data_IF_681451982242
#
_entry.id   IF_681451982242
#
_cell.length_a   1.000
_cell.length_b   1.000
_cell.length_c   1.000
_cell.angle_alpha   90.00
_cell.angle_beta   90.00
_cell.angle_gamma   90.00
#
_symmetry.space_group_name_H-M   'P 1'
#
loop_
_entity.id
_entity.type
_entity.pdbx_description
1 polymer ?
#
# COMPACT_ATOMS: atom_id res chain seq x y z
N UNK A 1 5.82 29.48 -0.01
CA UNK A 1 6.64 28.03 0.23
C UNK A 1 6.87 27.48 -0.89
N UNK A 2 8.06 27.89 -1.80
CA UNK A 2 8.24 27.33 -2.82
C UNK A 2 8.54 25.65 -3.16
N UNK A 3 9.05 24.64 -2.00
CA UNK A 3 8.88 24.02 -2.55
C UNK A 3 7.45 22.90 -2.16
N UNK A 4 6.83 22.87 -1.64
CA UNK A 4 5.71 22.16 -2.13
C UNK A 4 5.20 22.58 -3.48
N UNK A 5 5.30 23.66 -4.57
CA UNK A 5 4.58 23.73 -5.51
C UNK A 5 5.13 22.58 -6.90
N UNK A 6 6.05 21.87 -6.27
CA UNK A 6 6.62 20.76 -7.00
C UNK A 6 5.51 19.25 -6.26
N UNK A 7 4.60 19.72 -5.85
CA UNK A 7 3.41 18.48 -5.42
C UNK A 7 2.52 18.83 -5.87
N UNK A 8 1.49 17.88 -6.16
CA UNK A 8 -0.12 18.43 -6.74
C UNK A 8 -1.01 19.24 -5.48
N UNK A 9 -2.21 19.31 -5.73
CA UNK A 9 -3.31 19.91 -5.04
C UNK A 9 -3.31 18.94 -4.07
N UNK A 10 -3.36 17.87 -3.54
CA UNK A 10 -3.74 16.47 -3.23
C UNK A 10 -2.52 16.57 -2.03
N UNK A 11 -1.57 17.05 -2.14
CA UNK A 11 -0.94 16.81 -1.26
C UNK A 11 -1.25 18.04 -0.67
N UNK A 12 -0.90 18.74 -1.20
CA UNK A 12 -1.26 20.66 -0.12
C UNK A 12 -2.44 20.32 0.70
N UNK A 13 -3.83 19.75 0.14
CA UNK A 13 -4.66 19.54 1.02
C UNK A 13 -4.57 18.58 2.18
N UNK A 14 -3.57 17.68 1.87
CA UNK A 14 -3.17 16.84 2.72
C UNK A 14 -2.24 17.21 4.21
N UNK A 15 -1.39 18.01 3.40
CA UNK A 15 -0.32 18.81 4.65
C UNK A 15 -1.10 19.82 5.36
N UNK A 16 -2.15 20.46 4.83
CA UNK A 16 -2.75 21.23 5.44
C UNK A 16 -3.96 20.92 6.57
N UNK A 17 -4.52 19.66 6.26
CA UNK A 17 -4.81 18.73 7.65
C UNK A 17 -4.20 18.57 8.59
N UNK A 18 -3.06 17.72 7.72
CA UNK A 18 -1.77 17.45 8.94
C UNK A 18 -1.33 18.65 9.94
N UNK A 19 -1.57 20.23 9.47
CA UNK A 19 -1.04 21.43 10.44
C UNK A 19 -2.32 21.63 11.17
N UNK A 20 -3.84 21.47 10.25
CA UNK A 20 -4.85 21.88 11.02
C UNK A 20 -5.08 20.73 12.61
N UNK A 21 -4.80 19.38 11.99
CA UNK A 21 -5.18 18.44 13.53
C UNK A 21 -3.59 18.78 14.03
N UNK A 22 -2.90 19.14 14.58
CA UNK A 22 -1.29 19.06 15.11
C UNK A 22 -1.73 20.84 15.79
N UNK A 23 -2.89 22.06 15.57
CA UNK A 23 -2.76 22.88 15.98
C UNK A 23 -2.16 23.18 17.12
N UNK A 24 -2.66 22.56 18.08
CA UNK A 24 -2.06 22.41 19.26
C UNK A 24 -1.11 22.30 19.56
N UNK A 25 -0.07 21.39 18.59
CA UNK A 25 1.18 21.39 18.88
C UNK A 25 1.99 21.31 17.32
N UNK A 26 2.20 23.17 17.03
CA UNK A 26 2.34 22.96 15.40
C UNK A 26 4.02 22.67 15.40
N UNK A 27 5.31 22.61 16.37
CA UNK A 27 6.28 21.70 16.02
C UNK A 27 5.85 20.30 15.15
N UNK A 28 5.35 19.67 16.12
CA UNK A 28 4.35 18.46 15.86
C UNK A 28 3.56 18.50 14.58
N UNK A 29 3.06 18.99 13.53
CA UNK A 29 2.61 18.93 12.57
C UNK A 29 3.49 19.67 11.51
N UNK A 30 4.15 20.57 11.99
CA UNK A 30 5.41 20.63 11.27
C UNK A 30 6.47 19.47 10.86
N UNK A 31 6.82 19.09 11.84
CA UNK A 31 7.68 17.54 11.65
C UNK A 31 6.78 16.40 10.71
N UNK A 32 5.69 16.05 10.84
CA UNK A 32 5.02 15.31 10.39
C UNK A 32 4.59 15.78 8.87
N UNK A 33 4.26 17.26 8.52
CA UNK A 33 4.42 17.61 7.18
C UNK A 33 5.60 17.05 6.62
N UNK A 34 6.86 18.05 6.88
CA UNK A 34 8.50 17.66 6.53
C UNK A 34 8.60 16.03 6.50
N UNK A 35 8.01 15.29 7.09
CA UNK A 35 8.70 13.73 6.92
C UNK A 35 7.59 13.18 5.98
N UNK A 36 6.41 13.24 5.41
CA UNK A 36 5.96 13.28 4.44
C UNK A 36 6.41 13.59 2.98
N UNK A 37 6.64 14.95 3.22
CA UNK A 37 7.42 15.76 1.97
C UNK A 37 8.64 15.13 1.83
N UNK A 38 9.20 14.84 2.66
CA UNK A 38 10.99 14.73 2.78
C UNK A 38 11.34 13.40 1.96
N UNK A 39 10.63 12.44 3.46
CA UNK A 39 10.69 10.89 3.18
C UNK A 39 9.91 9.97 2.07
N UNK A 40 8.47 10.42 1.97
CA UNK A 40 7.91 9.65 1.22
C UNK A 40 8.27 10.05 -0.31
N UNK A 41 8.15 11.57 -0.57
CA UNK A 41 8.50 11.71 -1.88
C UNK A 41 9.79 11.14 -2.69
N UNK A 42 10.84 11.17 -2.04
CA UNK A 42 11.91 10.21 -2.24
C UNK A 42 11.59 8.70 -2.16
N UNK A 43 11.62 7.91 -1.10
CA UNK A 43 11.12 6.53 -1.06
C UNK A 43 10.42 6.02 -2.08
N UNK A 44 9.06 6.47 -2.68
CA UNK A 44 8.57 6.07 -3.58
C UNK A 44 7.90 6.92 -4.86
N UNK A 45 9.10 7.45 -4.96
CA UNK A 45 8.87 8.92 -5.80
C UNK A 45 7.51 9.69 -5.70
N UNK A 46 7.84 11.21 -6.48
CA UNK A 46 6.42 11.97 -6.30
C UNK A 46 5.40 11.27 -7.03
N UNK A 47 5.45 10.54 -8.24
CA UNK A 47 4.46 9.94 -9.02
C UNK A 47 3.49 9.18 -8.30
N UNK A 48 4.14 8.59 -6.60
CA UNK A 48 2.95 7.39 -5.90
C UNK A 48 2.25 8.76 -5.04
N UNK A 49 3.25 9.76 -4.73
CA UNK A 49 2.84 10.39 -3.61
C UNK A 49 1.50 10.56 -4.08
N UNK A 50 1.75 11.58 -4.75
CA UNK A 50 0.42 12.31 -5.14
C UNK A 50 -1.27 11.88 -5.21
N UNK A 51 -1.53 10.52 -5.74
CA UNK A 51 -2.32 10.06 -5.73
C UNK A 51 -2.48 9.11 -4.09
N UNK A 52 -1.19 9.02 -3.61
CA UNK A 52 -1.63 8.55 -2.32
C UNK A 52 -2.39 9.76 -1.40
N UNK A 53 -2.19 10.67 -1.67
CA UNK A 53 -2.68 11.61 -0.96
C UNK A 53 -4.02 12.12 -1.19
N UNK A 54 -4.22 11.81 -2.62
CA UNK A 54 -5.30 11.67 -3.45
C UNK A 54 -6.46 10.49 -2.66
N UNK A 55 -6.30 9.13 -2.48
CA UNK A 55 -6.78 8.52 -1.83
C UNK A 55 -7.37 8.90 -0.36
N UNK A 56 -6.48 9.66 0.59
CA UNK A 56 -6.41 10.09 2.17
C UNK A 56 -7.87 10.99 1.56
N UNK A 57 -7.69 11.78 0.93
CA UNK A 57 -9.12 12.70 0.63
C UNK A 57 -10.47 11.89 0.04
N UNK A 58 -10.42 11.09 -0.88
CA UNK A 58 -11.26 10.77 -1.64
C UNK A 58 -11.68 9.55 -0.26
N UNK A 59 -10.94 9.15 0.20
CA UNK A 59 -11.78 7.61 1.72
C UNK A 59 -11.80 8.49 2.64
N UNK A 60 -11.85 9.93 2.87
CA UNK A 60 -11.15 10.85 4.32
C UNK A 60 -11.18 10.20 5.45
N UNK A 61 -9.46 9.43 5.09
CA UNK A 61 -8.86 8.72 6.10
C UNK A 61 -8.27 10.02 7.17
N UNK A 62 -7.28 9.49 8.36
CA UNK A 62 -6.74 10.29 8.93
C UNK A 62 -5.34 10.08 8.04
N UNK A 63 -5.00 11.65 7.54
CA UNK A 63 -3.86 12.17 7.17
C UNK A 63 -2.45 11.63 8.22
N UNK A 64 -1.97 10.29 8.12
CA UNK A 64 -1.13 10.31 9.04
C UNK A 64 -0.12 9.88 8.31
N UNK A 65 1.15 9.30 8.78
CA UNK A 65 2.59 8.47 8.15
C UNK A 65 2.12 7.23 7.92
N UNK A 66 1.20 6.78 9.06
CA UNK A 66 1.27 5.05 8.70
C UNK A 66 -0.11 4.93 7.38
N UNK A 67 -0.74 5.81 7.09
CA UNK A 67 -1.79 5.54 6.45
C UNK A 67 -1.30 5.98 4.64
N UNK A 68 -0.41 7.42 4.67
CA UNK A 68 -0.11 7.52 3.59
C UNK A 68 1.24 6.48 3.22
N UNK A 69 1.89 6.09 4.00
CA UNK A 69 2.92 4.96 3.44
C UNK A 69 2.07 3.24 3.37
N UNK A 70 1.00 3.12 3.50
CA UNK A 70 0.67 1.77 3.49
C UNK A 70 -0.31 2.41 1.98
N UNK A 71 -0.84 3.12 1.57
CA UNK A 71 -1.50 3.79 0.85
C UNK A 71 -0.55 3.64 -0.44
N UNK A 72 0.49 4.21 -1.03
CA UNK A 72 1.96 4.79 -1.71
C UNK A 72 2.27 2.89 -1.70
N UNK A 73 2.60 1.82 -0.88
CA UNK A 73 2.74 1.04 -1.19
C UNK A 73 1.94 -0.24 -1.84
N UNK A 74 0.61 -0.11 -1.55
CA UNK A 74 -0.71 -0.53 -2.45
C UNK A 74 -0.52 -0.05 -3.90
N UNK A 75 -0.66 1.46 -4.18
CA UNK A 75 -0.32 1.53 -5.39
C UNK A 75 1.10 1.36 -6.20
N UNK A 76 1.69 1.48 -5.46
CA UNK A 76 3.46 0.67 -5.86
C UNK A 76 3.02 -0.76 -6.30
N UNK A 77 2.44 -1.60 -5.65
CA UNK A 77 2.28 -3.02 -5.58
C UNK A 77 1.38 -3.28 -6.95
N UNK A 78 0.44 -2.33 -7.06
CA UNK A 78 -0.53 -2.53 -8.34
C UNK A 78 0.14 -2.26 -9.63
N UNK A 79 1.18 -0.86 -9.48
CA UNK A 79 1.94 -0.79 -10.45
C UNK A 79 3.03 -1.74 -10.99
N UNK A 80 3.40 -2.50 -10.10
CA UNK A 80 4.09 -3.72 -10.61
C UNK A 80 3.69 -4.98 -10.67
N UNK A 81 2.33 -5.48 -10.01
CA UNK A 81 1.65 -6.18 -11.02
C UNK A 81 0.09 -5.56 -10.88
N UNK A 82 0.03 -5.30 -12.75
CA UNK A 82 -1.45 -4.80 -12.86
C UNK A 82 -2.17 -6.03 -13.23
N UNK A 83 -2.85 -6.75 -12.10
CA UNK A 83 -3.79 -7.21 -11.88
C UNK A 83 -4.90 -6.84 -12.97
N UNK A 84 -5.40 -7.72 -14.18
CA UNK A 84 -6.70 -7.76 -15.40
C UNK A 84 -7.90 -7.44 -13.97
N UNK A 85 -8.48 -5.68 -14.59
CA UNK A 85 -9.62 -4.84 -13.65
C UNK A 85 -10.52 -6.28 -12.98
N UNK A 86 -10.41 -6.54 -11.74
CA UNK A 86 -11.13 -7.42 -11.17
C UNK A 86 -11.62 -7.35 -9.72
N UNK A 87 -10.44 -7.19 -9.22
CA UNK A 87 -10.18 -7.57 -7.62
C UNK A 87 -10.45 -6.37 -6.90
N UNK A 88 -11.80 -6.26 -6.58
CA UNK A 88 -12.32 -5.44 -5.16
C UNK A 88 -11.16 -6.38 -3.99
N UNK A 89 -10.91 -5.35 -2.89
CA UNK A 89 -10.30 -5.82 -1.87
C UNK A 89 -11.27 -6.36 -0.81
N UNK A 90 -10.49 -7.70 -1.04
CA UNK A 90 -10.93 -9.12 -0.03
C UNK A 90 -10.12 -8.78 1.28
N UNK A 91 -10.52 -7.84 2.58
CA UNK A 91 -9.40 -8.27 3.45
C UNK A 91 -9.08 -9.56 3.76
N UNK A 92 -7.84 -9.94 4.38
CA UNK A 92 -6.63 -10.83 4.50
C UNK A 92 -7.51 -11.67 6.13
N UNK A 93 -8.32 -11.93 6.40
CA UNK A 93 -8.56 -12.40 7.41
C UNK A 93 -7.86 -14.21 7.17
N UNK A 94 -6.59 -13.90 7.42
CA UNK A 94 -5.82 -15.26 8.18
C UNK A 94 -6.87 -16.01 9.22
N UNK A 95 -7.82 -17.04 9.03
CA UNK A 95 -8.24 -18.19 9.47
C UNK A 95 -9.04 -18.41 8.87
N UNK A 96 -8.45 -19.83 8.39
CA UNK A 96 -9.51 -20.91 8.11
C UNK A 96 -8.89 -21.76 7.84
N UNK A 97 -8.73 -23.55 8.30
CA UNK A 97 -8.28 -24.52 8.48
C UNK A 97 -8.86 -25.07 6.67
N UNK A 98 -7.64 -25.82 6.08
CA UNK A 98 -7.92 -26.90 4.73
C UNK A 98 -8.51 -27.92 5.10
N UNK A 99 -9.33 -29.05 4.51
CA UNK A 99 -10.39 -28.72 3.03
C UNK A 99 -11.43 -29.52 3.03
N UNK A 100 -12.52 -29.99 2.26
CA UNK A 100 -13.00 -31.29 1.52
C UNK A 100 -14.32 -30.18 0.76
N UNK A 101 -14.53 -30.93 -0.21
CA UNK A 101 -14.16 -31.90 -1.54
C UNK A 101 -14.46 -31.80 -2.60
N UNK A 102 -15.09 -32.53 -3.60
CA UNK A 102 -14.16 -33.44 -4.81
C UNK A 102 -14.66 -32.72 -6.81
N UNK A 103 -13.19 -32.48 -7.38
CA UNK A 103 -13.90 -32.68 -8.60
C UNK A 103 -14.15 -34.20 -9.04
N UNK A 104 -15.11 -34.58 -10.00
CA UNK A 104 -15.13 -35.52 -10.71
C UNK A 104 -13.80 -36.70 -11.06
N UNK A 105 -14.10 -37.70 -10.98
CA UNK A 105 -13.86 -38.97 -11.48
C UNK A 105 -13.22 -39.20 -13.22
N UNK A 106 -12.52 -39.30 -13.12
CA UNK A 106 -11.75 -40.72 -13.85
C UNK A 106 -10.30 -40.63 -14.32
N UNK A 107 -9.93 -41.82 -14.24
CA UNK A 107 -8.27 -42.77 -14.79
C UNK A 107 -7.55 -42.34 -13.52
N UNK A 108 -7.05 -43.23 -13.13
CA UNK A 108 -5.80 -44.31 -13.08
C UNK A 108 -4.40 -43.62 -12.18
N UNK A 109 -4.38 -43.97 -11.13
CA UNK A 109 -2.60 -44.56 -10.39
C UNK A 109 -1.69 -43.98 -11.33
N UNK A 110 -1.07 -43.36 -10.78
CA UNK A 110 0.20 -42.94 -10.62
C UNK A 110 1.18 -42.26 -9.49
N UNK A 111 1.47 -43.21 -8.24
CA UNK A 111 2.38 -42.97 -7.49
C UNK A 111 3.88 -41.99 -7.93
N UNK A 112 3.72 -40.67 -7.38
CA UNK A 112 5.01 -39.66 -8.01
C UNK A 112 5.78 -39.62 -6.26
N UNK A 113 7.00 -40.59 -6.01
CA UNK A 113 7.98 -40.54 -5.04
C UNK A 113 8.46 -39.18 -5.56
N UNK A 114 8.74 -38.05 -4.26
CA UNK A 114 9.42 -37.15 -4.28
C UNK A 114 11.17 -37.79 -4.26
N UNK A 115 11.70 -37.35 -5.02
CA UNK A 115 13.19 -37.24 -4.97
C UNK A 115 13.73 -36.08 -4.06
N UNK A 116 14.60 -36.68 -3.01
CA UNK A 116 15.24 -35.69 -2.31
C UNK A 116 16.16 -35.80 -3.23
N UNK A 117 17.12 -34.71 -4.08
CA UNK A 117 18.54 -35.02 -3.25
C UNK A 117 18.98 -33.83 -4.38
N UNK A 118 19.32 -32.53 -3.96
CA UNK A 118 20.41 -31.23 -4.84
C UNK A 118 20.97 -31.05 -3.72
N UNK A 119 21.76 -31.14 -3.06
CA UNK A 119 23.41 -30.57 -2.64
C UNK A 119 24.34 -30.81 -3.19
N UNK A 120 24.28 -29.63 -4.27
CA UNK A 120 25.59 -29.50 -4.79
C UNK A 120 26.91 -28.92 -4.22
N UNK A 121 27.55 -29.50 -3.95
CA UNK A 121 29.42 -29.20 -3.49
C UNK A 121 29.84 -27.85 -3.74
#
# INVERSE_FOLDING_TARGET
MAWASSFGSATHTVIAMILDRNSAAVPRGLLQARNVLANLGKKHSKATLEPACQQVLEKKLAPTMAVIKRIQTDIAHAQQHPAAPGRRTQPATKNQQRPTAPPTGDAADAVFIRPADHNEN
#
